data_IF_095076277650
#
_entry.id   IF_095076277650
#
_cell.length_a   1.000
_cell.length_b   1.000
_cell.length_c   1.000
_cell.angle_alpha   90.00
_cell.angle_beta   90.00
_cell.angle_gamma   90.00
#
_symmetry.space_group_name_H-M   'P 1'
#
loop_
_entity.id
_entity.type
_entity.pdbx_description
1 polymer ?
#
# COMPACT_ATOMS: atom_id res chain seq x y z
N UNK A 1 13.23 -0.10 -9.46
CA UNK A 1 14.08 -0.55 -10.85
C UNK A 1 13.77 0.59 -12.04
N UNK A 2 14.37 0.48 -13.30
CA UNK A 2 14.25 1.13 -14.00
C UNK A 2 13.83 0.09 -15.51
N UNK A 3 13.12 0.61 -16.13
CA UNK A 3 12.39 0.32 -17.37
C UNK A 3 11.43 0.75 -18.26
N UNK A 4 11.66 0.41 -19.23
CA UNK A 4 10.49 1.06 -20.50
C UNK A 4 9.37 0.87 -19.98
N UNK A 5 8.02 1.63 -20.84
CA UNK A 5 6.78 1.37 -20.57
C UNK A 5 6.43 -0.27 -21.25
N UNK A 6 5.75 -1.35 -21.03
CA UNK A 6 5.24 -2.26 -20.88
C UNK A 6 6.48 -3.69 -20.98
N UNK A 7 7.68 -3.30 -19.71
CA UNK A 7 8.63 -4.52 -19.48
C UNK A 7 8.48 -4.98 -18.39
N UNK A 8 7.05 -5.26 -18.09
CA UNK A 8 7.03 -5.95 -16.70
C UNK A 8 7.24 -6.11 -15.51
N UNK A 9 7.48 -4.74 -15.29
CA UNK A 9 8.07 -3.99 -13.99
C UNK A 9 6.26 -4.42 -12.86
N UNK A 10 5.59 -4.28 -13.46
CA UNK A 10 4.58 -5.05 -12.14
C UNK A 10 4.41 -6.23 -12.07
N UNK A 11 5.36 -7.65 -12.87
CA UNK A 11 5.30 -8.97 -12.89
C UNK A 11 6.48 -8.93 -12.00
N UNK A 12 7.75 -8.05 -12.15
CA UNK A 12 8.86 -8.11 -11.48
C UNK A 12 8.83 -7.93 -9.66
N UNK A 13 7.75 -6.73 -9.75
CA UNK A 13 7.03 -6.66 -8.02
C UNK A 13 6.50 -7.59 -7.49
N UNK A 14 5.56 -8.18 -8.77
CA UNK A 14 4.64 -9.25 -7.93
C UNK A 14 5.44 -10.25 -7.57
N UNK A 15 6.50 -10.92 -8.38
CA UNK A 15 7.33 -11.52 -7.89
C UNK A 15 8.00 -11.91 -6.70
N UNK A 16 8.65 -10.50 -6.69
CA UNK A 16 9.42 -10.40 -5.64
C UNK A 16 8.38 -10.39 -4.12
N UNK A 17 7.34 -9.68 -4.41
CA UNK A 17 6.22 -9.69 -3.09
C UNK A 17 5.58 -10.90 -2.71
N UNK A 18 5.60 -11.95 -3.61
CA UNK A 18 5.29 -13.69 -3.60
C UNK A 18 5.85 -14.05 -2.95
N UNK A 19 7.18 -14.05 -2.66
CA UNK A 19 8.65 -14.53 -2.11
C UNK A 19 8.31 -13.95 -0.84
N UNK A 20 7.94 -12.79 -0.50
CA UNK A 20 7.92 -12.25 0.64
C UNK A 20 7.09 -12.36 1.42
N UNK A 21 5.60 -12.38 0.83
CA UNK A 21 4.10 -12.75 1.47
C UNK A 21 4.47 -14.54 2.24
N UNK A 22 4.92 -15.10 1.08
CA UNK A 22 5.17 -16.99 1.51
C UNK A 22 6.19 -16.72 2.86
N UNK A 23 7.13 -16.25 2.88
CA UNK A 23 8.16 -15.60 4.24
C UNK A 23 7.36 -14.83 5.28
N UNK A 24 5.97 -14.59 5.48
CA UNK A 24 5.61 -13.69 6.11
C UNK A 24 6.20 -12.40 6.80
N UNK A 25 6.84 -12.02 5.36
CA UNK A 25 8.08 -10.60 5.12
C UNK A 25 6.94 -9.86 5.06
N UNK A 26 6.99 -8.22 5.99
CA UNK A 26 5.73 -7.37 5.80
C UNK A 26 6.65 -6.18 4.77
N UNK A 27 5.47 -5.81 3.83
CA UNK A 27 5.61 -5.67 2.89
C UNK A 27 4.88 -4.02 3.00
N UNK A 28 5.30 -2.97 2.06
CA UNK A 28 3.91 -2.24 1.86
C UNK A 28 4.23 -1.58 0.06
N UNK A 29 3.35 -1.84 -0.48
CA UNK A 29 3.35 -1.46 -1.60
C UNK A 29 2.72 -0.29 -2.23
N UNK A 30 3.21 0.95 -2.64
CA UNK A 30 2.76 2.65 -2.89
C UNK A 30 3.01 2.48 -4.13
N UNK A 31 1.37 3.59 -4.84
CA UNK A 31 2.25 4.06 -6.14
C UNK A 31 1.29 5.24 -5.71
N UNK A 32 1.47 6.36 -6.52
CA UNK A 32 1.12 7.66 -7.27
C UNK A 32 -0.55 7.89 -7.73
N UNK A 33 -1.17 6.70 -8.25
CA UNK A 33 -2.30 6.48 -8.41
C UNK A 33 -3.26 5.46 -8.07
N UNK A 34 -4.67 5.57 -8.37
CA UNK A 34 -5.72 4.69 -8.12
C UNK A 34 -5.77 3.10 -8.97
N UNK A 35 -5.42 3.67 -10.12
CA UNK A 35 -5.30 2.73 -11.13
C UNK A 35 -3.77 2.41 -11.33
N UNK A 36 -2.30 2.69 -10.65
CA UNK A 36 -1.36 1.89 -10.43
C UNK A 36 -1.38 0.84 -9.43
N UNK A 37 -2.37 1.39 -8.28
CA UNK A 37 -2.16 0.21 -7.31
C UNK A 37 -3.29 -0.75 -7.22
N UNK A 38 -4.28 -0.36 -8.58
CA UNK A 38 -5.28 -1.68 -8.78
C UNK A 38 -4.36 -2.78 -9.45
N UNK A 39 -3.66 -2.00 -10.77
CA UNK A 39 -2.99 -2.74 -11.41
C UNK A 39 -1.77 -4.26 -11.07
N UNK A 40 -1.25 -3.43 -9.84
CA UNK A 40 -0.56 -4.57 -8.92
C UNK A 40 -1.48 -5.45 -8.10
N UNK A 41 -2.15 -4.87 -7.62
CA UNK A 41 -2.87 -5.93 -6.80
C UNK A 41 -4.10 -6.48 -7.91
N UNK A 42 -4.22 -6.34 -8.72
CA UNK A 42 -4.84 -7.48 -9.78
C UNK A 42 -3.86 -8.52 -10.25
N UNK A 43 -2.49 -8.07 -10.01
CA UNK A 43 -1.04 -8.97 -10.65
C UNK A 43 -0.88 -9.59 -9.63
N UNK A 44 -1.12 -9.58 -8.07
CA UNK A 44 -1.17 -10.54 -7.29
C UNK A 44 -2.20 -11.22 -6.82
N UNK A 45 -3.31 -10.62 -7.40
CA UNK A 45 -4.58 -11.35 -7.66
C UNK A 45 -4.29 -12.56 -7.84
N UNK A 46 -3.68 -12.88 -9.43
CA UNK A 46 -3.39 -13.47 -10.37
C UNK A 46 -2.49 -14.65 -9.69
N UNK A 47 -1.50 -14.34 -8.99
CA UNK A 47 -0.32 -15.52 -8.41
C UNK A 47 -0.93 -15.99 -7.04
N UNK A 48 -2.35 -15.54 -6.14
CA UNK A 48 -2.67 -16.06 -5.17
C UNK A 48 -1.86 -15.27 -4.19
N UNK A 49 -1.32 -14.34 -4.33
CA UNK A 49 -1.05 -13.56 -3.03
C UNK A 49 -1.91 -12.90 -2.17
N UNK A 50 -1.83 -13.16 -0.92
CA UNK A 50 -2.77 -12.82 0.40
C UNK A 50 -1.88 -11.28 0.75
N UNK A 51 -3.22 -10.35 0.09
CA UNK A 51 -2.79 -8.74 0.21
C UNK A 51 -4.17 -7.97 0.90
N UNK A 52 -3.83 -7.03 1.02
CA UNK A 52 -4.66 -5.99 1.80
C UNK A 52 -4.98 -4.75 1.11
N UNK A 53 -5.23 -4.21 0.52
CA UNK A 53 -5.53 -2.88 -0.34
C UNK A 53 -6.62 -1.86 0.95
N UNK A 54 -5.77 -0.67 1.10
CA UNK A 54 -6.73 0.23 1.94
C UNK A 54 -6.81 1.72 0.71
N UNK A 55 -7.67 2.00 0.54
CA UNK A 55 -8.29 3.13 0.17
C UNK A 55 -9.23 4.17 0.74
N UNK A 56 -9.32 5.56 0.14
CA UNK A 56 -10.72 5.97 0.70
C UNK A 56 -11.96 6.24 -0.16
N UNK A 57 -12.08 6.57 0.83
CA UNK A 57 -13.75 6.83 0.95
C UNK A 57 -13.96 6.97 -0.85
N UNK A 58 -12.99 8.53 -1.07
CA UNK A 58 -13.65 9.18 -2.01
C UNK A 58 -12.88 8.55 -3.28
N UNK A 59 -11.95 7.74 -2.92
CA UNK A 59 -11.09 6.90 -4.16
C UNK A 59 -12.39 5.72 -4.14
N UNK A 60 -13.17 5.38 -3.43
CA UNK A 60 -14.10 4.40 -3.79
C UNK A 60 -15.22 4.46 -4.67
N UNK A 61 -15.38 5.37 -4.25
CA UNK A 61 -16.82 6.76 -4.92
C UNK A 61 -16.42 6.44 -6.80
N UNK A 62 -15.10 6.23 -6.79
CA UNK A 62 -14.83 6.75 -8.37
C UNK A 62 -14.83 5.64 -9.19
N UNK A 63 -14.75 4.21 -8.70
CA UNK A 63 -14.91 3.21 -8.95
C UNK A 63 -16.03 2.72 -9.72
N UNK A 64 -16.17 2.16 -10.50
CA UNK A 64 -16.87 1.23 -11.53
C UNK A 64 -17.27 -0.30 -10.72
N UNK A 65 -17.76 -0.65 -9.75
CA UNK A 65 -17.59 -1.74 -9.34
C UNK A 65 -17.32 -3.27 -10.16
N UNK A 66 -17.81 -3.75 -11.32
CA UNK A 66 -17.84 -4.90 -12.23
C UNK A 66 -16.74 -5.06 -12.72
N UNK A 67 -15.21 -3.83 -12.49
CA UNK A 67 -14.19 -4.39 -12.49
C UNK A 67 -12.94 -4.94 -12.04
N UNK A 68 -13.52 -5.20 -10.50
CA UNK A 68 -13.15 -5.30 -9.52
C UNK A 68 -13.08 -6.18 -8.23
N UNK A 69 -14.51 -7.70 -9.05
CA UNK A 69 -14.78 -8.46 -8.65
C UNK A 69 -13.88 -9.45 -7.69
N UNK A 70 -12.73 -9.57 -8.53
CA UNK A 70 -11.55 -10.50 -7.56
C UNK A 70 -10.82 -9.89 -6.95
N UNK A 71 -10.79 -9.01 -6.52
CA UNK A 71 -10.02 -8.10 -5.62
C UNK A 71 -10.62 -7.47 -4.22
N UNK A 72 -12.33 -7.34 -4.81
CA UNK A 72 -12.99 -6.61 -3.61
C UNK A 72 -13.03 -7.20 -2.37
N UNK A 73 -12.83 -8.63 -2.14
CA UNK A 73 -12.80 -8.74 -0.33
C UNK A 73 -11.33 -8.70 0.06
N UNK A 74 -10.43 -8.23 -0.85
CA UNK A 74 -8.89 -7.67 -0.05
C UNK A 74 -8.85 -6.24 -0.06
N UNK A 75 -10.16 -5.12 0.24
CA UNK A 75 -10.67 -4.14 0.15
C UNK A 75 -10.88 -3.28 1.31
N UNK A 76 -10.44 -2.38 2.10
CA UNK A 76 -10.28 -1.99 3.01
C UNK A 76 -10.61 -0.64 3.20
N UNK A 77 -11.81 0.17 2.88
CA UNK A 77 -11.77 1.69 2.87
C UNK A 77 -11.86 2.27 4.18
N UNK A 78 -11.27 3.68 4.14
CA UNK A 78 -10.72 3.68 4.83
C UNK A 78 -12.06 4.89 6.57
N UNK A 79 -12.93 5.07 5.51
CA UNK A 79 -13.80 5.03 6.29
C UNK A 79 -14.89 3.88 7.14
N UNK A 80 -14.08 2.27 6.45
CA UNK A 80 -14.82 1.43 7.27
C UNK A 80 -13.61 0.54 8.21
N UNK A 81 -12.60 1.17 8.26
CA UNK A 81 -11.89 0.61 9.13
C UNK A 81 -12.37 0.91 11.01
N UNK A 82 -12.19 -0.58 11.14
CA UNK A 82 -12.21 -0.49 12.82
C UNK A 82 -11.66 0.56 13.57
N UNK A 83 -12.66 0.74 14.53
CA UNK A 83 -12.10 1.41 15.69
C UNK A 83 -10.60 1.39 16.42
N UNK A 84 -10.97 -0.16 16.96
CA UNK A 84 -10.21 -0.95 17.91
C UNK A 84 -9.02 -1.41 16.92
N UNK A 85 -7.90 -1.63 18.00
CA UNK A 85 -6.90 -2.28 17.16
C UNK A 85 -7.06 -3.91 17.09
N UNK A 86 -7.84 -4.63 17.95
CA UNK A 86 -8.15 -6.05 18.03
C UNK A 86 -9.02 -6.15 16.70
N UNK A 87 -10.05 -5.01 16.21
CA UNK A 87 -10.77 -5.21 15.14
C UNK A 87 -10.04 -4.79 13.79
N UNK A 88 -9.02 -3.95 14.20
CA UNK A 88 -8.28 -3.54 12.88
C UNK A 88 -7.59 -5.03 12.52
N UNK A 89 -7.12 -5.26 13.82
CA UNK A 89 -6.22 -6.57 13.46
C UNK A 89 -6.87 -7.88 13.11
N UNK A 90 -7.97 -8.29 12.99
CA UNK A 90 -8.97 -9.17 12.04
C UNK A 90 -9.20 -8.94 10.62
N UNK A 91 -9.66 -7.28 11.08
CA UNK A 91 -9.87 -7.35 9.51
C UNK A 91 -8.52 -7.02 8.39
N UNK A 92 -7.59 -6.97 8.74
CA UNK A 92 -6.44 -7.41 8.31
C UNK A 92 -5.94 -8.78 7.93
N UNK A 93 -6.54 -9.63 8.74
CA UNK A 93 -6.52 -11.48 8.59
C UNK A 93 -4.99 -11.94 8.57
N UNK A 94 -4.47 -11.03 9.39
CA UNK A 94 -2.63 -11.70 9.41
C UNK A 94 -2.11 -11.49 8.40
N UNK A 95 -2.41 -10.36 6.86
CA UNK A 95 -2.28 -10.13 5.79
C UNK A 95 -0.97 -9.55 6.30
N UNK A 96 0.47 -9.82 5.61
CA UNK A 96 1.70 -8.88 5.88
C UNK A 96 1.83 -7.92 4.45
N UNK A 97 0.75 -7.97 3.62
CA UNK A 97 1.01 -7.17 2.23
C UNK A 97 0.12 -6.06 2.24
N UNK A 98 0.77 -4.75 2.46
CA UNK A 98 -0.55 -4.18 2.67
C UNK A 98 -0.26 -3.36 1.02
N UNK A 99 -0.95 -2.97 0.13
CA UNK A 99 -1.32 -1.68 -0.91
C UNK A 99 -1.93 -0.57 -0.89
N UNK A 100 -1.55 0.51 -1.09
CA UNK A 100 -2.43 1.66 -0.69
C UNK A 100 -1.65 2.54 -2.06
N UNK A 101 -2.11 4.23 -2.18
CA UNK A 101 -1.71 5.06 -2.35
C UNK A 101 -0.81 5.66 -1.86
N UNK A 102 -0.19 6.70 -2.59
CA UNK A 102 1.11 7.72 -1.46
C UNK A 102 -0.07 8.51 -0.18
N UNK A 103 -1.12 9.20 -1.02
CA UNK A 103 -2.04 10.04 -0.51
C UNK A 103 -2.86 8.83 0.84
N UNK A 104 -3.20 7.96 0.49
CA UNK A 104 -3.45 6.58 1.67
C UNK A 104 -2.48 6.42 2.57
N UNK A 105 -1.50 6.73 2.47
CA UNK A 105 -0.35 6.13 3.21
C UNK A 105 0.06 7.29 4.49
N UNK A 106 -0.75 8.38 4.10
CA UNK A 106 -0.30 9.80 4.49
C UNK A 106 -1.91 9.93 4.97
N UNK A 107 -3.05 9.26 5.14
CA UNK A 107 -4.19 9.24 5.87
C UNK A 107 -3.88 9.04 7.10
N UNK A 108 -4.46 9.80 8.11
CA UNK A 108 -4.13 9.60 10.12
C UNK A 108 -4.71 8.29 10.20
N UNK A 109 -6.30 7.73 9.79
CA UNK A 109 -6.42 6.64 9.67
C UNK A 109 -5.19 5.50 9.77
N UNK A 110 -4.17 5.60 9.15
CA UNK A 110 -3.58 4.42 8.75
C UNK A 110 -2.60 4.54 10.40
N UNK A 111 -2.09 5.77 10.61
CA UNK A 111 -1.51 5.84 11.97
C UNK A 111 -2.08 5.79 12.79
N UNK A 112 -3.25 6.46 13.03
CA UNK A 112 -4.32 6.60 14.16
C UNK A 112 -5.28 4.87 14.53
N UNK A 113 -5.48 3.88 13.76
CA UNK A 113 -5.48 2.66 14.22
C UNK A 113 -4.55 1.77 14.26
N UNK A 114 -3.26 1.76 14.13
CA UNK A 114 -2.15 1.63 14.52
C UNK A 114 -1.89 0.40 13.42
N UNK A 115 -2.13 0.46 12.35
CA UNK A 115 -1.60 -0.01 10.86
C UNK A 115 -0.25 -0.41 10.50
N UNK A 116 0.68 0.77 11.04
CA UNK A 116 1.85 0.67 11.14
C UNK A 116 2.89 -0.38 12.53
N UNK A 117 1.84 -0.21 13.35
CA UNK A 117 2.20 -1.61 14.81
C UNK A 117 1.68 -3.16 14.01
N UNK A 118 0.89 -3.11 13.33
CA UNK A 118 0.44 -4.45 12.69
C UNK A 118 1.07 -4.75 11.42
N UNK A 119 1.70 -4.34 10.70
CA UNK A 119 2.30 -4.68 9.57
C UNK A 119 3.11 -2.95 9.36
N UNK A 120 4.37 -3.61 9.95
CA UNK A 120 5.73 -2.71 10.17
C UNK A 120 5.73 -2.57 8.28
N UNK A 121 6.15 -1.48 8.16
CA UNK A 121 6.66 -1.21 6.61
C UNK A 121 7.95 -1.39 6.47
N UNK A 122 8.79 -2.62 7.02
CA UNK A 122 10.35 -2.94 6.89
C UNK A 122 10.60 -2.81 5.69
N UNK A 123 9.70 -3.14 4.18
CA UNK A 123 10.14 -3.18 3.20
C UNK A 123 8.61 -2.19 2.29
N UNK A 124 9.67 -1.21 1.78
CA UNK A 124 8.53 -0.31 0.93
C UNK A 124 8.59 -0.70 -0.57
N UNK A 125 7.80 -0.84 -1.79
CA UNK A 125 7.89 -1.01 -2.82
C UNK A 125 6.98 0.11 -3.28
N UNK A 126 8.01 1.24 -3.65
CA UNK A 126 6.79 2.29 -4.48
C UNK A 126 7.51 2.17 -6.31
N UNK A 127 5.78 2.12 -6.58
CA UNK A 127 5.65 2.21 -8.45
C UNK A 127 5.44 3.08 -9.22
N UNK A 128 6.00 3.52 -10.15
CA UNK A 128 6.22 4.85 -10.62
C UNK A 128 6.84 6.11 -9.81
N UNK A 129 7.80 6.02 -8.94
CA UNK A 129 8.51 6.41 -8.32
C UNK A 129 9.37 7.73 -9.01
N UNK A 130 9.64 7.80 -10.08
CA UNK A 130 9.78 8.51 -11.19
C UNK A 130 8.90 9.62 -11.14
N UNK A 131 8.10 9.40 -10.83
CA UNK A 131 6.57 10.90 -11.15
C UNK A 131 6.19 11.17 -9.55
N UNK A 132 6.87 10.58 -8.50
CA UNK A 132 6.82 11.01 -7.61
C UNK A 132 7.28 12.13 -6.88
N UNK A 133 6.38 13.59 -6.61
CA UNK A 133 7.47 15.06 -6.56
C UNK A 133 7.91 15.11 -5.49
N UNK A 134 9.10 15.54 -4.94
CA UNK A 134 9.71 15.72 -3.66
C UNK A 134 8.90 16.60 -2.71
N UNK A 135 8.06 17.67 -3.77
CA UNK A 135 6.94 18.14 -2.55
C UNK A 135 5.91 17.77 -2.24
N UNK A 136 5.62 16.73 -2.56
CA UNK A 136 4.98 15.50 -1.91
C UNK A 136 5.01 14.91 -0.74
N UNK A 137 6.44 14.94 -0.38
CA UNK A 137 6.24 14.40 0.82
C UNK A 137 6.97 15.52 1.66
N UNK A 138 6.89 16.40 1.62
CA UNK A 138 7.65 18.11 2.52
C UNK A 138 6.05 18.71 2.58
N UNK A 139 5.03 19.11 2.06
CA UNK A 139 3.62 19.35 2.05
C UNK A 139 2.89 19.14 3.28
N UNK A 140 3.12 18.11 3.83
CA UNK A 140 2.79 17.67 4.88
C UNK A 140 3.99 17.84 6.09
N UNK A 141 4.63 18.78 6.02
CA UNK A 141 5.34 18.23 7.35
C UNK A 141 5.08 19.44 8.35
N UNK A 142 3.97 20.17 8.81
CA UNK A 142 3.05 20.61 9.94
C UNK A 142 2.49 19.45 10.66
N UNK A 143 2.66 18.39 11.47
CA UNK A 143 2.02 18.07 12.24
C UNK A 143 1.68 16.39 12.38
N UNK A 144 1.65 15.31 11.56
CA UNK A 144 1.33 14.08 11.24
C UNK A 144 2.33 13.33 11.22
N UNK A 145 3.56 13.37 11.07
CA UNK A 145 4.66 12.44 10.32
C UNK A 145 5.59 11.82 11.54
N UNK A 146 5.88 11.86 12.56
CA UNK A 146 7.32 11.15 12.91
C UNK A 146 7.06 9.59 12.69
N UNK A 147 6.36 9.00 12.24
CA UNK A 147 6.67 7.01 11.95
C UNK A 147 6.93 7.30 10.59
N UNK A 148 6.31 8.04 9.61
CA UNK A 148 6.67 8.03 8.14
C UNK A 148 7.86 9.15 7.60
N UNK A 149 8.20 9.70 8.55
CA UNK A 149 9.63 10.49 8.51
C UNK A 149 10.55 9.83 8.86
N UNK A 150 10.48 8.59 9.69
CA UNK A 150 11.25 7.68 10.09
C UNK A 150 12.07 6.42 8.92
N UNK A 151 10.56 6.58 8.63
CA UNK A 151 10.04 4.82 8.21
C UNK A 151 11.12 5.33 6.37
N UNK A 152 10.99 6.52 5.74
CA UNK A 152 12.00 7.28 4.36
C UNK A 152 13.54 7.42 5.05
N UNK A 153 13.59 7.87 6.38
CA UNK A 153 15.11 8.40 7.06
C UNK A 153 15.72 7.04 6.70
N UNK A 154 15.19 6.12 7.30
CA UNK A 154 16.07 4.90 6.86
C UNK A 154 15.95 3.65 5.68
N UNK A 155 14.28 4.04 5.18
CA UNK A 155 14.54 3.26 3.78
C UNK A 155 15.62 4.27 2.43
N UNK A 156 16.13 5.34 3.02
CA UNK A 156 16.59 5.73 1.71
C UNK A 156 17.78 6.27 1.98
N UNK A 157 18.53 5.45 3.10
CA UNK A 157 20.09 4.85 3.51
C UNK A 157 20.77 3.51 2.56
N UNK A 158 19.77 3.67 1.67
CA UNK A 158 20.78 2.14 1.14
C UNK A 158 19.83 2.28 -0.80
N UNK A 159 20.16 3.13 -1.01
CA UNK A 159 20.39 3.25 -2.17
C UNK A 159 21.23 5.44 -2.67
#
# INVERSE_FOLDING_TARGET
MVGPPGTGKTTTISVAVSHWARNRLPVWIIAQSNVAVKNIAESLAKRDVDFTLIVSKEFYVEWHEHIYEKIQERIIRSDEMPEEPLDVQRRLGGCCVILCTLSMLSNPVVEDRGIFELVRPERLVIDEASQINISDFMVRSDCQLTGLKRLLAHTFRFW
#
